data_IF_854231770282
#
_entry.id   IF_854231770282
#
_cell.length_a   1.000
_cell.length_b   1.000
_cell.length_c   1.000
_cell.angle_alpha   90.00
_cell.angle_beta   90.00
_cell.angle_gamma   90.00
#
_symmetry.space_group_name_H-M   'P 1'
#
loop_
_entity.id
_entity.type
_entity.pdbx_description
1 polymer ?
#
# COMPACT_ATOMS: atom_id res chain seq x y z
N UNK A 1 7.80 -12.56 10.36
CA UNK A 1 8.29 -12.92 8.54
C UNK A 1 6.91 -12.59 7.44
N UNK A 2 6.19 -13.13 7.93
CA UNK A 2 4.89 -12.76 6.47
C UNK A 2 4.94 -11.50 6.48
N UNK A 3 4.34 -10.20 7.43
CA UNK A 3 4.23 -9.42 7.67
C UNK A 3 5.11 -8.34 6.53
N UNK A 4 6.14 -8.90 6.42
CA UNK A 4 7.83 -8.59 5.64
C UNK A 4 7.05 -8.90 4.27
N UNK A 5 7.20 -10.16 4.31
CA UNK A 5 7.38 -10.39 3.10
C UNK A 5 6.07 -9.92 2.49
N UNK A 6 5.26 -9.46 2.28
CA UNK A 6 4.13 -8.98 2.12
C UNK A 6 4.38 -7.64 2.01
N UNK A 7 4.76 -6.68 2.99
CA UNK A 7 5.14 -5.33 2.62
C UNK A 7 6.39 -5.43 1.47
N UNK A 8 7.46 -6.12 1.17
CA UNK A 8 8.41 -6.01 0.22
C UNK A 8 7.70 -6.40 -1.09
N UNK A 9 6.69 -7.41 -1.01
CA UNK A 9 6.17 -7.89 -2.37
C UNK A 9 5.58 -6.54 -2.75
N UNK A 10 5.04 -5.70 -2.35
CA UNK A 10 3.62 -4.80 -2.57
C UNK A 10 4.95 -3.73 -3.17
N UNK A 11 6.16 -3.41 -2.02
CA UNK A 11 7.04 -2.83 -2.70
C UNK A 11 8.11 -3.21 -4.27
N UNK A 12 7.49 -4.23 -4.25
CA UNK A 12 8.46 -5.45 -5.46
C UNK A 12 7.00 -4.25 -7.00
N UNK A 13 6.25 -4.87 -6.37
CA UNK A 13 4.83 -4.38 -7.55
C UNK A 13 5.11 -2.71 -7.72
N UNK A 14 5.30 -1.48 -6.67
CA UNK A 14 5.34 -0.52 -7.13
C UNK A 14 6.70 -0.25 -8.05
N UNK A 15 7.92 -0.76 -7.30
CA UNK A 15 9.13 -0.16 -8.50
C UNK A 15 8.73 -0.87 -10.21
N UNK A 16 7.97 -2.36 -10.02
CA UNK A 16 7.94 -3.07 -11.45
C UNK A 16 6.77 -1.93 -11.81
N UNK A 17 5.79 -1.81 -11.75
CA UNK A 17 4.97 -0.64 -12.30
C UNK A 17 5.26 1.23 -12.59
N UNK A 18 5.95 1.28 -11.27
CA UNK A 18 6.37 2.88 -12.12
C UNK A 18 7.75 3.07 -12.68
N UNK A 19 8.78 1.92 -12.33
CA UNK A 19 9.75 1.82 -13.60
C UNK A 19 9.16 1.38 -15.38
N UNK A 20 8.52 0.75 -14.91
CA UNK A 20 8.00 -0.04 -16.74
C UNK A 20 7.18 1.29 -17.22
N UNK A 21 6.46 1.81 -16.12
CA UNK A 21 5.36 3.32 -16.57
C UNK A 21 6.62 4.49 -17.13
N UNK A 22 7.31 4.82 -16.81
CA UNK A 22 8.17 5.68 -16.80
C UNK A 22 8.79 5.24 -17.81
N UNK A 23 9.63 3.96 -18.53
CA UNK A 23 10.16 3.60 -19.51
C UNK A 23 9.45 3.55 -21.11
N UNK A 24 8.05 3.99 -20.72
CA UNK A 24 7.15 3.94 -21.92
C UNK A 24 6.78 5.62 -22.04
N UNK A 25 7.12 6.43 -21.25
CA UNK A 25 6.66 8.21 -21.25
C UNK A 25 7.54 8.31 -22.01
N UNK A 26 7.82 9.44 -22.83
CA UNK A 26 8.89 10.22 -23.94
C UNK A 26 9.43 11.02 -22.55
N UNK A 27 11.08 10.61 -23.02
CA UNK A 27 11.76 11.27 -22.30
C UNK A 27 12.62 12.97 -21.67
N UNK A 28 11.14 13.65 -22.96
CA UNK A 28 11.03 14.86 -22.47
C UNK A 28 10.08 15.14 -21.63
N UNK A 29 9.16 14.38 -20.88
CA UNK A 29 8.02 14.52 -20.12
C UNK A 29 8.33 13.96 -19.05
N UNK A 30 9.60 13.81 -18.56
CA UNK A 30 10.48 13.11 -16.99
C UNK A 30 11.57 13.72 -16.56
N UNK A 31 11.81 13.71 -15.45
CA UNK A 31 13.66 14.09 -15.36
C UNK A 31 14.21 12.55 -15.54
N UNK A 32 15.38 12.61 -15.69
CA UNK A 32 16.29 11.60 -16.01
C UNK A 32 16.23 10.77 -14.89
N UNK A 33 15.81 9.70 -14.89
CA UNK A 33 15.09 8.67 -14.04
C UNK A 33 15.91 7.17 -14.72
N UNK A 34 16.86 6.83 -13.57
CA UNK A 34 17.60 5.30 -14.70
C UNK A 34 17.28 4.06 -13.45
N UNK A 35 16.28 3.50 -13.68
CA UNK A 35 16.57 2.35 -12.65
C UNK A 35 17.32 1.51 -12.84
N UNK A 36 18.37 0.66 -12.39
CA UNK A 36 18.89 -0.72 -12.74
C UNK A 36 18.26 -1.85 -13.09
N UNK A 37 18.63 -2.10 -14.20
CA UNK A 37 18.12 -3.60 -14.93
C UNK A 37 17.90 -4.89 -13.52
N UNK A 38 19.01 -4.78 -12.91
CA UNK A 38 19.49 -5.84 -11.88
C UNK A 38 18.16 -5.58 -10.86
N UNK A 39 17.82 -4.61 -10.58
CA UNK A 39 16.97 -3.88 -9.52
C UNK A 39 15.46 -4.47 -9.69
N UNK A 40 15.04 -4.48 -11.39
CA UNK A 40 13.60 -4.80 -11.72
C UNK A 40 13.65 -6.04 -11.81
N UNK A 41 14.77 -7.07 -12.51
CA UNK A 41 14.97 -8.60 -12.05
C UNK A 41 14.66 -9.00 -11.02
N UNK A 42 15.46 -8.61 -10.04
CA UNK A 42 15.14 -8.66 -8.70
C UNK A 42 13.96 -8.47 -7.87
N UNK A 43 13.35 -7.80 -8.33
CA UNK A 43 11.68 -7.88 -8.41
C UNK A 43 10.76 -8.52 -8.96
N UNK A 44 11.03 -8.79 -10.45
CA UNK A 44 10.11 -9.86 -10.40
C UNK A 44 10.67 -11.30 -10.06
N UNK A 45 11.81 -11.98 -9.69
CA UNK A 45 12.40 -13.29 -9.10
C UNK A 45 12.14 -13.05 -7.64
N UNK A 46 11.40 -11.62 -7.01
CA UNK A 46 11.55 -11.79 -5.70
C UNK A 46 9.68 -11.76 -5.34
N UNK A 47 9.02 -11.80 -6.40
CA UNK A 47 7.96 -12.11 -6.16
C UNK A 47 6.85 -13.36 -5.93
N UNK A 48 7.37 -14.60 -6.54
CA UNK A 48 6.83 -15.65 -6.32
C UNK A 48 7.77 -16.59 -5.12
N UNK A 49 9.18 -15.69 -4.67
CA UNK A 49 9.66 -16.05 -3.47
C UNK A 49 8.99 -15.34 -2.49
N UNK A 50 8.53 -13.93 -2.01
CA UNK A 50 7.90 -13.45 -1.22
C UNK A 50 6.28 -13.65 -0.86
N UNK A 51 5.55 -13.98 -2.38
CA UNK A 51 4.14 -14.24 -1.94
C UNK A 51 4.28 -16.25 -1.86
N UNK A 52 5.21 -16.64 -1.76
CA UNK A 52 5.33 -17.96 -1.33
C UNK A 52 5.34 -18.51 0.54
N UNK A 53 5.56 -17.19 0.79
CA UNK A 53 5.30 -17.17 2.75
C UNK A 53 3.98 -17.65 3.05
N UNK A 54 2.92 -17.04 2.59
CA UNK A 54 2.08 -17.51 3.31
C UNK A 54 1.49 -18.65 2.96
N UNK A 55 1.86 -19.42 1.71
CA UNK A 55 1.60 -20.57 1.40
C UNK A 55 1.96 -21.66 2.30
N UNK A 56 3.46 -21.44 2.26
CA UNK A 56 4.55 -22.28 3.28
C UNK A 56 4.19 -22.13 4.85
N UNK A 57 2.96 -21.25 5.13
CA UNK A 57 2.56 -20.98 6.98
C UNK A 57 1.56 -21.79 6.70
N UNK A 58 0.53 -21.68 5.64
CA UNK A 58 -0.69 -22.59 5.56
C UNK A 58 -0.79 -24.13 5.14
N UNK A 59 0.69 -24.77 4.73
CA UNK A 59 1.17 -26.05 4.42
C UNK A 59 1.99 -26.56 5.87
N UNK A 60 2.16 -25.74 6.26
CA UNK A 60 2.78 -26.26 8.22
C UNK A 60 1.68 -26.18 9.03
N UNK A 61 0.69 -25.44 8.74
CA UNK A 61 -0.43 -25.68 9.75
C UNK A 61 -1.27 -26.42 9.57
N UNK A 62 -1.70 -26.34 8.19
CA UNK A 62 -2.93 -27.88 8.01
C UNK A 62 -1.74 -29.54 7.45
N UNK A 63 -0.62 -29.02 7.65
CA UNK A 63 0.07 -30.50 7.80
C UNK A 63 0.27 -31.40 8.82
N UNK A 64 0.24 -30.48 9.90
CA UNK A 64 0.17 -30.25 11.30
C UNK A 64 -0.91 -30.95 11.85
N UNK A 65 -2.22 -30.33 11.56
CA UNK A 65 -3.46 -30.54 11.49
C UNK A 65 -4.33 -31.56 11.12
N UNK A 66 -4.23 -31.83 10.17
CA UNK A 66 -4.59 -33.01 9.00
C UNK A 66 -3.49 -34.42 9.22
N UNK A 67 -2.56 -34.15 9.93
CA UNK A 67 -1.56 -35.39 10.35
C UNK A 67 -1.16 -35.73 8.72
N UNK A 68 -0.87 -34.70 7.67
CA UNK A 68 -0.41 -35.62 6.80
C UNK A 68 0.98 -34.91 6.36
N UNK A 69 1.88 -35.43 5.55
CA UNK A 69 3.46 -34.88 5.20
C UNK A 69 3.11 -33.50 4.28
N UNK A 70 4.49 -32.63 4.82
CA UNK A 70 4.30 -31.20 4.47
C UNK A 70 3.88 -31.39 2.93
N UNK A 71 4.63 -32.22 2.24
CA UNK A 71 4.95 -32.00 0.50
C UNK A 71 3.33 -32.49 0.08
N UNK A 72 2.60 -33.45 0.80
CA UNK A 72 1.39 -34.00 0.46
C UNK A 72 0.30 -32.35 0.64
N UNK A 73 0.30 -32.01 1.80
CA UNK A 73 -0.50 -30.55 2.36
C UNK A 73 -0.40 -29.70 1.49
N UNK A 74 1.12 -28.98 0.97
CA UNK A 74 1.76 -28.13 -0.04
C UNK A 74 1.21 -28.40 -1.54
N UNK A 75 1.03 -29.62 -1.94
CA UNK A 75 0.53 -30.21 -3.36
C UNK A 75 -1.03 -29.90 -3.44
N UNK A 76 -1.68 -30.40 -1.87
CA UNK A 76 -2.76 -30.28 -2.00
C UNK A 76 -2.92 -28.59 -2.25
N UNK A 77 -2.57 -27.99 -1.27
CA UNK A 77 -2.60 -25.99 -1.33
C UNK A 77 -2.84 -25.86 -3.05
N UNK A 78 -1.25 -26.09 -3.26
CA UNK A 78 -1.29 -25.99 -4.99
C UNK A 78 -2.36 -25.58 -5.64
N UNK A 79 -3.02 -27.69 -5.78
CA UNK A 79 -3.73 -27.66 -6.69
C UNK A 79 -5.11 -27.70 -6.66
N UNK A 80 -5.89 -27.28 -5.38
CA UNK A 80 -6.81 -26.95 -4.99
C UNK A 80 -7.37 -26.09 -3.76
N UNK A 81 -6.46 -25.27 -3.35
CA UNK A 81 -7.13 -23.75 -2.88
C UNK A 81 -6.47 -23.02 -3.77
N UNK A 82 -7.48 -21.55 -3.93
CA UNK A 82 -7.70 -21.05 -4.94
C UNK A 82 -6.35 -20.16 -5.00
N UNK A 83 -5.50 -19.36 -3.30
CA UNK A 83 -4.07 -18.77 -3.24
C UNK A 83 -3.08 -20.03 -3.89
N UNK A 84 -3.01 -21.20 -3.46
CA UNK A 84 -1.98 -21.83 -4.40
C UNK A 84 -2.28 -21.94 -5.90
N UNK A 85 -3.34 -22.09 -6.32
CA UNK A 85 -3.53 -22.06 -7.85
C UNK A 85 -3.13 -20.62 -8.44
N UNK A 86 -3.64 -19.39 -7.51
CA UNK A 86 -2.86 -17.71 -7.89
C UNK A 86 -1.60 -17.75 -7.90
N UNK A 87 -0.81 -18.46 -7.03
CA UNK A 87 0.60 -18.97 -6.80
C UNK A 87 1.27 -19.43 -8.03
N UNK A 88 1.02 -20.34 -8.35
CA UNK A 88 1.11 -21.02 -9.37
C UNK A 88 1.28 -20.16 -10.86
N UNK A 89 0.49 -19.72 -10.78
CA UNK A 89 0.02 -18.38 -12.12
C UNK A 89 1.23 -17.09 -11.79
N UNK A 90 1.41 -17.08 -10.91
CA UNK A 90 2.03 -15.76 -10.20
C UNK A 90 3.78 -16.39 -10.71
N UNK A 91 3.71 -17.25 -10.08
CA UNK A 91 5.43 -18.01 -10.55
C UNK A 91 5.73 -17.94 -11.85
N UNK A 92 4.83 -18.56 -12.61
CA UNK A 92 4.78 -18.65 -14.51
C UNK A 92 5.18 -17.27 -14.85
N UNK A 93 4.24 -16.61 -14.39
CA UNK A 93 4.18 -15.17 -14.99
C UNK A 93 5.79 -14.02 -14.41
N UNK A 94 5.89 -14.72 -13.79
CA UNK A 94 7.02 -13.60 -12.74
C UNK A 94 8.34 -14.13 -13.30
N UNK A 95 8.36 -15.74 -13.51
CA UNK A 95 9.64 -16.38 -14.46
C UNK A 95 9.48 -16.03 -15.79
N UNK A 96 8.10 -15.43 -16.91
CA UNK A 96 8.30 -15.31 -17.86
C UNK A 96 8.88 -13.76 -17.64
N UNK A 97 8.32 -12.80 -17.01
CA UNK A 97 8.82 -11.31 -16.78
C UNK A 97 10.41 -11.24 -16.58
N UNK A 98 11.11 -12.52 -15.60
CA UNK A 98 11.98 -12.39 -15.40
C UNK A 98 12.85 -12.77 -16.67
N UNK A 99 12.51 -13.90 -17.33
CA UNK A 99 13.30 -13.96 -18.65
C UNK A 99 13.48 -13.06 -19.84
N UNK A 100 11.84 -11.74 -19.67
CA UNK A 100 11.68 -10.98 -20.68
C UNK A 100 12.72 -9.42 -19.98
N UNK A 101 12.85 -9.42 -19.02
CA UNK A 101 13.98 -8.43 -18.36
C UNK A 101 15.58 -9.15 -18.44
N UNK A 102 15.59 -10.09 -18.31
CA UNK A 102 16.96 -10.68 -18.66
C UNK A 102 18.08 -10.66 -19.90
N UNK A 103 16.79 -11.23 -20.55
CA UNK A 103 17.51 -11.08 -22.54
C UNK A 103 17.75 -9.66 -22.79
N UNK A 104 19.08 -9.91 -22.79
CA UNK A 104 19.84 -8.75 -23.76
C UNK A 104 19.27 -8.13 -24.94
N UNK A 105 18.49 -9.30 -25.74
CA UNK A 105 17.87 -8.82 -26.97
C UNK A 105 16.47 -7.42 -26.86
N UNK A 106 15.95 -7.92 -25.75
CA UNK A 106 14.84 -6.93 -25.69
C UNK A 106 15.24 -5.59 -24.49
N UNK A 107 16.41 -5.16 -24.22
CA UNK A 107 16.50 -4.19 -23.76
C UNK A 107 16.57 -2.95 -24.45
N UNK A 108 17.13 -2.80 -25.42
CA UNK A 108 16.47 -1.67 -26.15
C UNK A 108 15.34 -1.63 -27.10
N UNK A 109 14.69 -2.80 -27.14
CA UNK A 109 12.89 -3.08 -27.54
C UNK A 109 11.70 -1.90 -27.29
N UNK A 110 11.50 -1.22 -27.80
CA UNK A 110 10.07 -0.11 -27.74
C UNK A 110 9.11 -0.69 -27.15
N UNK A 111 8.71 -1.69 -27.30
CA UNK A 111 7.66 -3.01 -26.99
C UNK A 111 8.00 -3.46 -25.83
N UNK A 112 9.11 -3.88 -25.31
CA UNK A 112 9.38 -4.62 -24.04
C UNK A 112 8.98 -4.12 -22.89
N UNK A 113 8.75 -2.98 -22.69
CA UNK A 113 8.13 -2.08 -21.39
C UNK A 113 6.88 -1.99 -21.80
N UNK A 114 6.16 -2.42 -22.64
CA UNK A 114 4.80 -2.50 -22.98
C UNK A 114 4.13 -3.96 -22.67
N UNK A 115 5.04 -4.84 -22.66
CA UNK A 115 4.90 -6.24 -22.61
C UNK A 115 4.64 -6.90 -20.94
N UNK A 116 6.20 -5.98 -20.81
CA UNK A 116 6.60 -6.16 -18.93
C UNK A 116 5.71 -5.69 -18.22
N UNK A 117 4.97 -4.70 -18.59
CA UNK A 117 3.93 -4.02 -17.78
C UNK A 117 2.27 -4.90 -17.96
N UNK A 118 2.41 -5.28 -18.98
CA UNK A 118 1.07 -6.19 -18.70
C UNK A 118 1.17 -7.34 -18.10
N UNK A 119 2.51 -7.60 -18.71
CA UNK A 119 2.29 -9.10 -17.64
C UNK A 119 2.54 -8.74 -16.05
N UNK A 120 3.05 -7.46 -15.95
CA UNK A 120 2.86 -7.44 -14.15
C UNK A 120 1.74 -6.76 -13.87
N UNK A 121 0.90 -6.49 -14.72
CA UNK A 121 -0.51 -5.97 -14.44
C UNK A 121 -1.78 -7.57 -14.01
N UNK A 122 -1.00 -8.84 -15.18
CA UNK A 122 -1.96 -9.76 -14.83
C UNK A 122 -1.31 -10.15 -13.91
N UNK A 123 0.13 -10.06 -13.27
CA UNK A 123 0.38 -10.39 -11.59
C UNK A 123 -0.40 -10.21 -10.76
N UNK A 124 -1.02 -8.40 -11.04
CA UNK A 124 -1.77 -8.32 -10.04
C UNK A 124 -3.37 -8.68 -10.09
N UNK A 125 -3.38 -9.31 -11.03
CA UNK A 125 -4.78 -9.67 -11.51
C UNK A 125 -4.94 -10.96 -10.26
N UNK A 126 -3.69 -11.82 -10.72
CA UNK A 126 -3.08 -12.89 -9.52
C UNK A 126 -3.31 -12.81 -8.23
N UNK A 127 -2.73 -11.80 -7.84
CA UNK A 127 -2.75 -11.32 -6.38
C UNK A 127 -4.35 -11.11 -6.11
N UNK A 128 -5.17 -10.13 -6.83
CA UNK A 128 -6.47 -9.75 -6.57
C UNK A 128 -7.23 -11.53 -6.46
N UNK A 129 -6.69 -12.17 -7.08
CA UNK A 129 -7.42 -13.58 -7.23
C UNK A 129 -7.47 -14.19 -5.99
N UNK A 130 -5.72 -13.99 -4.89
CA UNK A 130 -5.83 -14.54 -4.45
C UNK A 130 -6.07 -14.24 -2.81
N UNK A 131 -6.62 -12.65 -3.41
CA UNK A 131 -6.80 -12.17 -1.91
C UNK A 131 -8.72 -12.93 -1.46
N UNK A 132 -8.32 -12.52 0.19
CA UNK A 132 -9.36 -12.24 0.77
C UNK A 132 -10.85 -12.11 0.08
N UNK A 133 -10.86 -10.37 -0.28
CA UNK A 133 -11.79 -9.88 -0.99
C UNK A 133 -12.92 -10.86 -1.93
N UNK A 134 -11.75 -11.56 -2.90
CA UNK A 134 -12.16 -12.38 -3.70
C UNK A 134 -12.83 -13.55 -3.67
N UNK A 135 -12.47 -13.87 -2.08
CA UNK A 135 -12.85 -15.74 -1.83
C UNK A 135 -14.38 -14.83 -1.05
N UNK A 136 -14.70 -13.87 -0.58
CA UNK A 136 -15.91 -13.42 -0.03
C UNK A 136 -16.68 -12.69 -1.13
N UNK A 137 -16.35 -12.00 -1.92
CA UNK A 137 -17.39 -11.51 -3.34
C UNK A 137 -16.51 -12.05 -4.41
N UNK A 138 -16.68 -13.03 -4.53
CA UNK A 138 -16.38 -13.52 -5.76
C UNK A 138 -15.49 -12.80 -7.31
N UNK A 139 -16.51 -11.92 -8.10
CA UNK A 139 -15.85 -11.31 -9.46
C UNK A 139 -15.95 -9.88 -8.90
N UNK A 140 -16.76 -9.52 -7.77
CA UNK A 140 -16.27 -8.28 -7.41
C UNK A 140 -15.40 -7.70 -6.45
N UNK A 141 -14.76 -8.56 -5.73
CA UNK A 141 -13.71 -8.29 -4.81
C UNK A 141 -12.53 -8.57 -5.41
N UNK A 142 -12.64 -9.41 -6.56
CA UNK A 142 -11.52 -9.58 -7.93
C UNK A 142 -11.25 -7.96 -8.71
N UNK A 143 -12.37 -7.66 -8.98
CA UNK A 143 -12.17 -6.08 -9.75
C UNK A 143 -11.64 -5.12 -8.97
N UNK A 144 -12.31 -5.41 -7.75
CA UNK A 144 -12.16 -4.14 -7.37
C UNK A 144 -10.95 -4.40 -6.01
N UNK A 145 -10.28 -5.16 -5.64
CA UNK A 145 -8.79 -5.33 -5.28
C UNK A 145 -8.10 -5.34 -6.26
N UNK A 146 -8.24 -5.78 -7.40
CA UNK A 146 -6.98 -5.52 -8.70
C UNK A 146 -7.24 -3.71 -8.78
N UNK A 147 -7.91 -3.32 -9.15
CA UNK A 147 -8.27 -1.60 -9.55
C UNK A 147 -7.61 -1.01 -7.77
N UNK A 148 -8.00 -1.50 -6.84
CA UNK A 148 -7.38 -0.66 -5.66
C UNK A 148 -6.00 -0.63 -5.57
N UNK A 149 -5.12 -2.38 -5.95
CA UNK A 149 -3.60 -2.52 -5.78
C UNK A 149 -3.15 -1.82 -7.11
N UNK A 150 -3.63 -1.49 -8.20
CA UNK A 150 -2.94 -1.68 -9.29
C UNK A 150 -2.49 -0.04 -9.24
N UNK A 151 -4.57 1.12 -9.17
CA UNK A 151 -3.97 2.22 -8.52
C UNK A 151 -3.10 3.00 -7.67
N UNK A 152 -3.08 2.39 -7.00
CA UNK A 152 -1.90 2.94 -5.69
C UNK A 152 -0.85 1.89 -6.11
N UNK A 153 -0.38 1.01 -6.96
CA UNK A 153 1.18 0.82 -7.31
C UNK A 153 1.43 1.56 -9.00
N UNK A 154 0.83 2.27 -8.96
CA UNK A 154 0.81 3.23 -10.39
C UNK A 154 1.05 4.08 -9.51
N UNK A 155 0.99 5.06 -8.88
CA UNK A 155 0.57 6.54 -8.66
C UNK A 155 2.16 6.21 -7.80
N UNK A 156 1.87 5.46 -6.64
CA UNK A 156 3.23 5.39 -5.51
C UNK A 156 4.07 4.56 -6.35
N UNK A 157 4.04 3.90 -7.24
CA UNK A 157 5.54 3.60 -7.79
C UNK A 157 6.37 4.01 -8.96
N UNK A 158 5.69 5.35 -9.57
CA UNK A 158 6.02 6.28 -10.24
C UNK A 158 6.91 7.26 -9.40
N UNK A 159 5.68 7.51 -8.34
CA UNK A 159 6.45 8.70 -7.35
C UNK A 159 7.84 8.13 -6.86
N UNK A 160 7.56 6.81 -6.06
CA UNK A 160 8.82 6.30 -5.81
C UNK A 160 10.13 5.75 -6.66
N UNK A 161 9.72 5.79 -7.85
CA UNK A 161 10.73 5.92 -8.66
C UNK A 161 11.52 7.04 -9.03
N UNK A 162 10.50 7.71 -9.51
CA UNK A 162 11.14 9.37 -9.50
C UNK A 162 11.89 9.91 -8.43
N UNK A 163 11.41 9.51 -7.36
CA UNK A 163 12.12 10.20 -5.88
C UNK A 163 13.59 9.58 -5.91
N UNK A 164 13.56 8.62 -6.12
CA UNK A 164 14.64 7.66 -5.55
C UNK A 164 15.82 7.66 -6.85
N UNK A 165 15.47 7.28 -7.69
CA UNK A 165 16.42 7.13 -9.12
C UNK A 165 16.38 8.32 -10.41
N UNK A 166 16.15 9.41 -9.77
CA UNK A 166 16.59 10.60 -10.84
C UNK A 166 17.69 11.06 -10.27
N UNK A 167 18.36 11.13 -11.26
CA UNK A 167 19.67 11.85 -11.45
C UNK A 167 20.17 13.18 -11.03
N UNK A 168 18.81 14.14 -11.52
CA UNK A 168 19.03 15.33 -11.12
C UNK A 168 18.53 16.01 -10.06
N UNK A 169 19.05 15.68 -8.95
CA UNK A 169 18.57 16.10 -7.95
C UNK A 169 19.04 17.37 -7.62
N UNK A 170 20.09 18.05 -8.55
CA UNK A 170 20.77 18.93 -8.36
C UNK A 170 21.02 20.18 -9.73
N UNK A 171 20.75 19.87 -10.97
CA UNK A 171 20.82 20.92 -12.44
C UNK A 171 19.49 21.18 -12.68
N UNK A 172 19.71 22.20 -12.82
CA UNK A 172 17.94 23.17 -13.52
C UNK A 172 17.60 22.85 -14.88
N UNK A 173 17.98 21.44 -15.43
CA UNK A 173 17.69 21.20 -16.96
C UNK A 173 16.45 19.63 -16.49
N UNK A 174 15.99 19.38 -15.94
CA UNK A 174 15.33 18.48 -15.57
C UNK A 174 13.32 18.79 -16.10
N UNK A 175 13.31 18.33 -16.90
CA UNK A 175 12.02 18.52 -17.37
C UNK A 175 10.24 17.88 -16.16
N UNK A 176 10.70 18.55 -14.91
CA UNK A 176 9.93 18.62 -13.82
C UNK A 176 8.97 19.32 -13.85
N UNK A 177 8.43 20.43 -15.17
CA UNK A 177 7.30 21.03 -15.23
C UNK A 177 6.33 20.57 -15.99
N UNK A 178 7.32 19.06 -16.90
CA UNK A 178 6.45 18.72 -18.00
C UNK A 178 6.28 17.54 -17.19
N UNK A 179 6.53 16.72 -16.21
CA UNK A 179 6.68 15.28 -15.71
C UNK A 179 5.65 16.21 -14.60
N UNK A 180 5.11 16.95 -13.93
CA UNK A 180 4.14 16.86 -12.87
C UNK A 180 2.81 17.40 -13.88
N UNK A 181 3.02 17.52 -15.15
CA UNK A 181 1.45 18.47 -15.80
C UNK A 181 0.85 17.04 -16.38
N UNK A 182 1.82 15.96 -16.67
CA UNK A 182 0.86 14.49 -17.03
C UNK A 182 1.08 14.39 -15.40
N UNK A 183 1.64 13.67 -14.32
CA UNK A 183 1.78 13.44 -13.08
C UNK A 183 0.71 13.41 -11.79
N UNK A 184 0.47 14.52 -11.92
CA UNK A 184 -0.98 15.09 -10.99
C UNK A 184 -1.98 14.41 -11.36
N UNK A 185 -2.61 15.02 -12.90
CA UNK A 185 -3.95 14.30 -12.80
C UNK A 185 -3.64 12.83 -12.85
N UNK A 186 -2.44 11.82 -13.02
CA UNK A 186 -2.79 10.65 -13.05
C UNK A 186 -3.21 9.90 -11.92
N UNK A 187 -2.25 10.83 -10.91
CA UNK A 187 -2.18 10.90 -9.28
C UNK A 187 -3.35 10.81 -8.80
N UNK A 188 -3.67 12.14 -9.06
CA UNK A 188 -5.52 12.37 -8.72
C UNK A 188 -6.38 11.15 -9.12
N UNK A 189 -6.18 10.35 -10.43
CA UNK A 189 -7.58 9.90 -11.25
C UNK A 189 -7.08 8.19 -10.08
N UNK A 190 -6.06 7.82 -9.49
CA UNK A 190 -5.00 7.17 -9.08
C UNK A 190 -5.89 6.87 -7.74
N UNK A 191 -5.48 7.97 -6.65
CA UNK A 191 -6.15 8.28 -5.63
C UNK A 191 -7.10 8.02 -5.66
N UNK A 192 -8.45 8.66 -6.41
CA UNK A 192 -9.90 8.35 -6.27
C UNK A 192 -9.93 6.95 -6.36
N UNK A 193 -9.56 6.25 -7.70
CA UNK A 193 -9.59 4.92 -7.93
C UNK A 193 -9.70 3.81 -6.34
N UNK A 194 -8.78 4.09 -5.82
CA UNK A 194 -7.90 4.01 -4.75
C UNK A 194 -8.94 4.07 -3.61
N UNK A 195 -9.43 4.93 -3.15
CA UNK A 195 -10.59 5.70 -2.43
C UNK A 195 -11.74 4.64 -2.55
N UNK A 196 -12.17 4.77 -3.62
CA UNK A 196 -13.36 4.30 -4.33
C UNK A 196 -13.38 2.65 -3.98
N UNK A 197 -12.07 2.30 -4.46
CA UNK A 197 -11.98 0.70 -4.70
C UNK A 197 -11.91 0.35 -2.68
N UNK A 198 -11.02 0.81 -2.27
CA UNK A 198 -10.81 0.88 -0.98
C UNK A 198 -12.20 1.18 0.11
N UNK A 199 -12.93 1.99 0.02
CA UNK A 199 -14.65 2.04 0.33
C UNK A 199 -15.34 0.33 0.28
N UNK A 200 -15.11 0.49 -1.20
CA UNK A 200 -15.97 -0.73 -1.86
C UNK A 200 -15.38 -2.11 -1.21
N UNK A 201 -14.44 -2.18 -0.80
CA UNK A 201 -13.79 -3.54 -0.19
C UNK A 201 -14.53 -3.56 1.38
N UNK A 202 -14.70 -2.41 1.65
CA UNK A 202 -14.98 -2.20 3.20
C UNK A 202 -16.23 -2.64 3.35
N UNK A 203 -17.22 -2.38 1.98
CA UNK A 203 -18.58 -2.66 2.34
C UNK A 203 -18.89 -4.03 2.66
N UNK A 204 -17.71 -4.86 2.69
CA UNK A 204 -17.89 -6.68 2.79
C UNK A 204 -17.02 -7.22 3.39
N UNK A 205 -15.86 -6.71 3.20
CA UNK A 205 -14.64 -7.41 4.08
C UNK A 205 -14.99 -6.59 5.78
N UNK A 206 -15.41 -5.12 5.93
CA UNK A 206 -15.65 -4.73 7.55
C UNK A 206 -16.78 -4.11 7.27
N UNK A 207 -17.81 -4.56 7.18
CA UNK A 207 -19.26 -3.49 7.08
C UNK A 207 -19.40 -2.80 8.63
N UNK A 208 -19.13 -3.85 9.93
CA UNK A 208 -18.92 -3.19 11.05
C UNK A 208 -17.46 -2.32 11.26
N UNK A 209 -17.35 -0.96 10.82
CA UNK A 209 -16.15 -0.46 10.96
C UNK A 209 -15.53 -0.25 12.19
N UNK A 210 -16.10 0.76 12.67
CA UNK A 210 -15.96 0.64 14.48
C UNK A 210 -16.34 -0.07 15.33
N UNK A 211 -17.06 -1.36 15.32
CA UNK A 211 -16.70 -2.55 16.03
C UNK A 211 -15.65 -3.42 15.67
N UNK A 212 -15.27 -3.47 14.43
CA UNK A 212 -13.74 -4.04 14.50
C UNK A 212 -12.88 -3.63 14.95
N UNK A 213 -12.75 -2.33 15.57
CA UNK A 213 -11.64 -2.21 15.91
C UNK A 213 -11.55 -2.97 16.95
N UNK A 214 -12.31 -3.64 17.82
CA UNK A 214 -11.73 -4.21 19.05
C UNK A 214 -10.92 -6.23 18.67
N UNK A 215 -10.88 -6.09 17.10
CA UNK A 215 -9.97 -7.05 16.26
C UNK A 215 -9.12 -5.96 15.64
N UNK A 216 -7.56 -7.22 15.61
CA UNK A 216 -6.13 -7.03 14.99
C UNK A 216 -6.36 -6.37 13.45
N UNK A 217 -7.43 -6.75 12.59
CA UNK A 217 -8.02 -6.15 11.54
C UNK A 217 -8.29 -4.89 11.39
N UNK A 218 -9.41 -4.42 11.99
CA UNK A 218 -9.95 -3.14 12.34
C UNK A 218 -9.14 -2.62 12.88
N UNK A 219 -8.34 -2.36 13.87
CA UNK A 219 -7.49 -1.29 14.36
C UNK A 219 -6.15 -1.43 12.93
N UNK A 220 -5.76 -2.22 12.18
CA UNK A 220 -4.63 -2.17 10.79
C UNK A 220 -5.48 -0.97 10.07
N UNK A 221 -6.63 -1.42 10.09
CA UNK A 221 -7.70 -0.31 8.80
C UNK A 221 -7.88 0.91 9.27
N UNK A 222 -7.88 1.30 10.70
CA UNK A 222 -8.00 2.38 11.46
C UNK A 222 -6.25 3.15 11.34
N UNK A 223 -5.55 2.19 11.65
CA UNK A 223 -4.13 3.05 11.18
C UNK A 223 -3.63 3.41 10.01
N UNK A 224 -4.31 2.10 8.87
CA UNK A 224 -4.57 2.64 7.61
C UNK A 224 -5.25 3.51 7.30
N UNK A 225 -6.10 3.89 7.52
CA UNK A 225 -6.98 5.48 7.05
C UNK A 225 -6.17 7.09 7.78
N UNK A 226 -5.51 6.16 8.86
CA UNK A 226 -4.91 7.71 9.47
C UNK A 226 -3.68 7.86 8.23
N UNK A 227 -3.10 6.85 8.46
CA UNK A 227 -1.79 7.33 7.48
C UNK A 227 -1.67 7.70 6.39
N UNK A 228 -3.30 6.96 5.55
CA UNK A 228 -3.78 8.46 4.59
C UNK A 228 -3.40 9.49 3.99
N UNK A 229 -4.11 9.94 5.99
CA UNK A 229 -4.08 11.43 5.57
C UNK A 229 -2.73 12.42 5.45
N UNK A 230 -1.52 12.12 6.35
CA UNK A 230 -0.49 12.72 5.72
C UNK A 230 0.35 12.59 4.46
N UNK A 231 -0.22 10.91 3.99
CA UNK A 231 0.10 11.03 2.30
C UNK A 231 -0.51 11.78 1.82
N UNK A 232 -1.93 11.68 2.09
CA UNK A 232 -3.04 12.66 0.60
C UNK A 232 -2.27 14.16 1.16
N UNK A 233 -1.90 14.62 2.07
CA UNK A 233 -1.81 16.16 2.40
C UNK A 233 -0.34 16.52 1.64
N UNK A 234 0.69 15.19 1.46
CA UNK A 234 1.62 15.07 0.48
C UNK A 234 2.13 15.22 -0.58
N UNK A 235 0.97 14.21 -0.78
CA UNK A 235 0.66 14.38 -2.71
C UNK A 235 -0.04 15.43 -3.43
N UNK A 236 -1.10 16.29 -2.02
CA UNK A 236 -1.79 17.50 -2.81
C UNK A 236 -0.70 18.52 -2.46
N UNK A 237 0.64 18.77 -1.82
CA UNK A 237 1.33 19.70 -1.96
C UNK A 237 2.33 19.49 -3.47
N UNK A 238 2.49 17.65 -3.30
CA UNK A 238 3.05 17.84 -4.76
C UNK A 238 2.02 18.03 -6.05
N UNK A 239 1.18 17.77 -5.83
CA UNK A 239 0.03 18.07 -7.05
C UNK A 239 0.03 19.71 -7.53
N UNK A 240 -0.17 20.76 -6.31
CA UNK A 240 -0.74 22.06 -6.62
C UNK A 240 0.61 23.17 -6.11
N UNK A 241 0.94 23.18 -5.40
CA UNK A 241 2.00 23.86 -4.55
C UNK A 241 3.62 23.58 -5.18
N UNK A 242 4.20 22.53 -5.65
CA UNK A 242 5.35 22.36 -6.23
C UNK A 242 5.33 22.66 -7.82
N UNK A 243 4.10 22.12 -8.60
CA UNK A 243 4.03 22.86 -9.35
C UNK A 243 3.97 24.10 -9.80
N UNK A 244 3.26 24.98 -8.91
CA UNK A 244 3.78 26.70 -8.71
C UNK A 244 4.81 26.94 -7.90
N UNK A 245 5.87 26.25 -7.21
CA UNK A 245 7.02 26.38 -6.74
C UNK A 245 7.95 26.27 -7.90
N UNK A 246 8.07 25.11 -8.46
CA UNK A 246 8.85 25.01 -9.67
C UNK A 246 8.56 25.91 -10.88
N UNK A 247 8.11 26.59 -11.39
CA UNK A 247 7.25 27.30 -12.14
C UNK A 247 7.73 28.90 -11.48
N UNK A 248 7.77 29.16 -10.27
CA UNK A 248 8.60 30.51 -9.92
C UNK A 248 9.58 30.21 -9.37
N UNK A 249 10.00 29.23 -9.20
CA UNK A 249 11.49 29.03 -8.70
C UNK A 249 12.12 27.94 -9.35
N UNK A 250 13.37 28.36 -10.08
CA UNK A 250 14.31 27.18 -11.14
C UNK A 250 15.31 26.37 -10.04
N UNK A 251 15.30 27.08 -8.61
CA UNK A 251 16.37 26.48 -7.50
C UNK A 251 15.08 25.19 -6.76
N UNK A 252 14.21 25.45 -6.84
CA UNK A 252 12.98 24.55 -5.86
C UNK A 252 13.43 23.06 -6.99
N UNK A 253 13.79 22.42 -6.05
CA UNK A 253 14.26 20.64 -6.03
C UNK A 253 12.99 19.63 -5.63
N UNK A 254 11.85 19.38 -6.08
CA UNK A 254 10.80 18.58 -5.83
C UNK A 254 11.35 17.29 -5.26
N UNK A 255 12.29 17.11 -5.69
CA UNK A 255 13.20 15.24 -5.00
C UNK A 255 12.79 14.86 -3.68
N UNK A 256 13.30 16.42 -2.83
CA UNK A 256 12.99 15.93 -1.27
C UNK A 256 11.65 15.35 -1.05
N UNK A 257 10.61 16.06 -1.43
CA UNK A 257 9.22 15.85 -0.81
C UNK A 257 9.01 14.77 -1.19
N UNK A 258 8.87 14.07 -2.71
CA UNK A 258 8.61 13.11 -3.25
C UNK A 258 9.77 11.97 -2.49
N UNK A 259 10.72 12.03 -2.24
CA UNK A 259 11.51 10.96 -1.38
C UNK A 259 10.49 11.19 0.00
N UNK A 260 10.17 12.18 0.93
CA UNK A 260 9.49 11.88 2.03
C UNK A 260 7.40 11.31 1.30
N UNK A 261 7.20 11.77 0.87
CA UNK A 261 5.84 11.12 0.32
C UNK A 261 6.08 9.45 0.04
N UNK A 262 7.27 9.10 -0.59
CA UNK A 262 7.65 7.76 -1.06
C UNK A 262 7.30 6.88 0.42
N UNK A 263 8.34 7.81 1.91
CA UNK A 263 8.62 7.23 2.57
C UNK A 263 7.10 7.12 4.01
N UNK A 264 6.32 8.04 3.73
CA UNK A 264 4.45 7.68 3.85
C UNK A 264 4.28 6.67 3.66
N UNK A 265 4.29 6.60 1.95
CA UNK A 265 3.40 5.27 1.18
C UNK A 265 4.36 4.10 2.27
N UNK A 266 5.38 4.11 1.97
CA UNK A 266 5.83 2.49 2.57
C UNK A 266 5.28 2.50 3.76
N UNK A 267 5.34 3.32 4.79
CA UNK A 267 4.88 3.17 5.56
C UNK A 267 2.69 2.60 5.54
N UNK A 268 2.38 3.37 4.85
CA UNK A 268 1.01 3.09 4.46
C UNK A 268 0.87 1.25 3.82
N UNK A 269 2.28 0.79 3.25
CA UNK A 269 1.96 -0.27 2.25
C UNK A 269 2.59 -1.55 4.02
N UNK A 270 3.17 -0.97 4.67
CA UNK A 270 3.47 -1.60 5.96
C UNK A 270 2.20 -1.93 7.00
N UNK A 271 1.38 -0.90 6.95
CA UNK A 271 0.54 -1.43 7.91
C UNK A 271 -0.87 -2.23 6.51
N UNK A 272 -0.65 -2.51 5.55
CA UNK A 272 -1.44 -2.72 4.52
C UNK A 272 -1.13 -3.94 4.52
N UNK A 273 0.44 -4.32 4.70
CA UNK A 273 0.75 -6.07 4.49
C UNK A 273 0.53 -6.64 5.93
N UNK A 274 0.23 -5.51 7.17
CA UNK A 274 -0.09 -6.22 8.56
C UNK A 274 -1.45 -6.29 8.15
N UNK A 275 -2.46 -5.75 7.82
CA UNK A 275 -3.56 -5.96 7.80
C UNK A 275 -4.23 -7.29 6.62
N UNK A 276 -3.40 -7.12 5.43
CA UNK A 276 -3.44 -8.04 4.55
C UNK A 276 -3.87 -9.77 4.98
N UNK A 277 -2.68 -10.06 5.89
CA UNK A 277 -2.75 -11.07 6.83
C UNK A 277 -3.52 -11.33 7.99
N UNK A 278 -4.25 -10.24 8.43
CA UNK A 278 -5.48 -10.70 9.55
C UNK A 278 -6.91 -10.96 8.90
N UNK A 279 -7.66 -11.80 9.17
CA UNK A 279 -8.74 -12.08 9.07
C UNK A 279 -9.36 -10.93 9.24
N UNK A 280 -10.15 -10.70 7.56
CA UNK A 280 -11.52 -9.69 8.12
C UNK A 280 -12.82 -9.56 8.25
N UNK A 281 -13.03 -9.30 8.95
CA UNK A 281 -14.29 -9.25 9.92
C UNK A 281 -15.38 -8.88 9.18
N UNK A 282 -15.82 -10.00 8.59
CA UNK A 282 -17.15 -9.66 7.77
C UNK A 282 -18.59 -9.42 8.83
N UNK A 283 -18.28 -10.13 10.04
CA UNK A 283 -19.29 -10.09 11.05
C UNK A 283 -18.33 -10.18 11.74
N UNK A 284 -18.06 -8.94 13.06
CA UNK A 284 -17.27 -8.96 14.40
C UNK A 284 -17.81 -10.19 14.80
N UNK A 285 -18.66 -10.37 15.80
CA UNK A 285 -19.04 -11.52 16.66
C UNK A 285 -18.31 -12.42 16.17
N UNK A 286 -18.40 -12.77 15.27
CA UNK A 286 -18.25 -14.20 14.34
C UNK A 286 -16.93 -14.24 14.67
N UNK A 287 -16.30 -13.52 14.08
CA UNK A 287 -14.58 -13.44 14.22
C UNK A 287 -14.36 -13.44 15.16
N UNK A 288 -14.37 -12.86 16.35
CA UNK A 288 -13.91 -12.90 17.86
C UNK A 288 -14.52 -14.57 18.43
N UNK A 289 -14.92 -15.15 17.87
CA UNK A 289 -14.94 -16.41 18.30
C UNK A 289 -13.65 -17.18 17.86
N UNK A 290 -13.03 -16.60 16.93
CA UNK A 290 -12.01 -17.32 16.24
C UNK A 290 -10.52 -16.75 16.52
N UNK A 291 -10.63 -15.72 16.53
CA UNK A 291 -9.54 -14.69 16.94
C UNK A 291 -10.05 -14.11 18.15
N UNK A 292 -8.65 -13.58 18.85
CA UNK A 292 -8.29 -12.78 20.22
C UNK A 292 -8.47 -11.41 19.57
N UNK A 293 -9.38 -10.78 21.06
CA UNK A 293 -8.98 -9.11 20.67
C UNK A 293 -7.78 -8.47 20.28
N UNK A 294 -7.95 -7.42 19.53
CA UNK A 294 -6.26 -6.97 19.55
C UNK A 294 -5.94 -6.12 20.63
N UNK A 295 -4.69 -6.44 21.08
CA UNK A 295 -3.89 -5.83 22.05
C UNK A 295 -3.67 -4.68 22.12
N UNK A 296 -3.89 -3.91 21.59
CA UNK A 296 -3.56 -2.30 21.11
C UNK A 296 -5.36 -1.89 21.53
N UNK A 297 -6.13 -2.80 21.11
CA UNK A 297 -7.90 -2.19 21.77
C UNK A 297 -7.57 -2.58 23.15
N UNK A 298 -7.54 -3.47 23.62
CA UNK A 298 -7.35 -4.11 25.30
C UNK A 298 -6.79 -3.41 26.27
N UNK A 299 -5.30 -2.81 25.27
CA UNK A 299 -4.68 -1.68 26.36
C UNK A 299 -5.19 -0.69 26.67
N UNK A 300 -6.14 0.19 25.25
CA UNK A 300 -6.28 1.24 25.59
C UNK A 300 -7.86 1.23 26.06
N UNK A 301 -8.86 0.10 25.88
CA UNK A 301 -9.99 0.24 26.07
C UNK A 301 -10.49 -0.03 27.47
N UNK A 302 -10.96 0.86 28.22
CA UNK A 302 -10.87 0.81 29.95
C UNK A 302 -12.26 -0.18 30.18
N UNK A 303 -13.25 -0.64 29.51
CA UNK A 303 -14.48 -1.02 29.11
C UNK A 303 -14.03 -2.75 29.78
N UNK A 304 -15.31 -3.13 30.29
CA UNK A 304 -15.54 -5.07 29.82
C UNK A 304 -15.15 -5.05 28.15
N UNK A 305 -14.37 -6.03 28.41
CA UNK A 305 -14.80 -6.87 27.27
C UNK A 305 -15.85 -7.84 26.86
N UNK A 306 -17.30 -7.84 25.81
CA UNK A 306 -17.26 -8.79 25.37
C UNK A 306 -17.52 -8.87 23.57
N UNK A 307 -17.62 -10.61 23.57
CA UNK A 307 -18.31 -10.18 21.89
C UNK A 307 -19.73 -10.14 21.60
N UNK A 308 -20.40 -9.19 22.43
CA UNK A 308 -21.33 -8.81 22.22
C UNK A 308 -21.51 -7.42 22.30
N UNK A 309 -20.59 -6.92 22.51
CA UNK A 309 -20.19 -5.33 22.81
C UNK A 309 -20.41 -4.51 21.12
N UNK A 310 -21.00 -3.43 21.23
CA UNK A 310 -21.48 -2.64 20.75
C UNK A 310 -20.78 -1.39 20.71
N UNK A 311 -19.93 -1.05 20.00
CA UNK A 311 -18.84 0.29 20.33
C UNK A 311 -19.43 1.76 19.92
N UNK A 312 -19.82 2.28 20.93
CA UNK A 312 -20.38 3.50 20.34
C UNK A 312 -19.13 4.54 20.68
N UNK A 313 -19.40 5.78 19.95
CA UNK A 313 -18.86 7.21 20.30
C UNK A 313 -19.12 7.93 21.56
N UNK A 314 -18.31 8.49 22.17
CA UNK A 314 -18.89 9.38 23.59
C UNK A 314 -17.77 10.38 23.57
N UNK A 315 -17.62 11.58 23.80
CA UNK A 315 -17.11 12.27 23.92
C UNK A 315 -16.59 12.58 25.37
N UNK A 316 -15.33 12.08 25.48
CA UNK A 316 -14.63 12.06 26.68
C UNK A 316 -13.33 13.15 26.65
N UNK A 317 -12.93 13.89 28.10
CA UNK A 317 -12.02 14.61 28.08
C UNK A 317 -10.77 14.88 27.04
N UNK A 318 -10.81 13.43 27.97
CA UNK A 318 -9.17 12.82 26.77
C UNK A 318 -8.97 12.45 25.27
N UNK A 319 -10.18 12.44 25.36
CA UNK A 319 -10.15 12.35 23.59
C UNK A 319 -10.68 13.19 22.91
N UNK A 320 -10.92 14.32 23.53
CA UNK A 320 -11.14 15.92 22.99
C UNK A 320 -9.93 16.73 23.61
N UNK A 321 -9.11 16.43 23.98
CA UNK A 321 -7.47 16.74 24.05
C UNK A 321 -7.02 16.02 23.21
N UNK A 322 -6.50 14.90 22.80
CA UNK A 322 -6.23 14.25 22.18
C UNK A 322 -6.64 14.50 20.36
N UNK A 323 -7.89 14.97 20.36
CA UNK A 323 -7.89 14.99 18.90
C UNK A 323 -7.74 17.19 18.75
N UNK A 324 -7.79 18.03 19.64
CA UNK A 324 -7.42 18.77 19.92
C UNK A 324 -5.51 19.19 19.68
N UNK A 325 -5.31 18.18 19.96
CA UNK A 325 -3.78 18.29 19.47
C UNK A 325 -3.45 17.65 18.39
N UNK A 326 -4.38 16.53 18.13
CA UNK A 326 -3.87 16.44 17.02
C UNK A 326 -4.04 17.14 15.60
N UNK A 327 -5.22 18.28 16.02
CA UNK A 327 -5.72 19.40 15.04
C UNK A 327 -4.28 20.52 14.77
N UNK A 328 -4.13 20.91 16.59
CA UNK A 328 -2.70 21.21 16.28
C UNK A 328 -1.23 20.93 15.85
N UNK A 329 -1.13 19.79 15.71
CA UNK A 329 -0.25 18.91 14.54
C UNK A 329 -0.15 19.39 13.60
N UNK A 330 -1.56 18.91 13.02
CA UNK A 330 -1.34 18.94 11.83
C UNK A 330 -1.34 20.60 11.03
N UNK A 331 -1.86 21.31 11.69
CA UNK A 331 -1.67 22.96 11.55
C UNK A 331 -0.34 23.30 11.69
N UNK A 332 0.71 22.50 12.35
CA UNK A 332 1.99 22.76 12.29
C UNK A 332 3.01 21.88 11.03
N UNK A 333 2.21 20.67 10.21
CA UNK A 333 2.66 20.15 9.37
C UNK A 333 2.24 21.16 7.98
N UNK A 334 1.25 21.81 8.01
CA UNK A 334 0.91 23.10 7.00
C UNK A 334 2.06 24.11 7.12
N UNK A 335 2.75 24.25 8.29
CA UNK A 335 3.29 25.19 8.31
C UNK A 335 5.13 25.23 8.05
N UNK A 336 5.06 23.40 7.68
CA UNK A 336 6.02 23.29 7.77
C UNK A 336 6.23 23.28 5.86
N UNK A 337 5.57 23.13 5.73
CA UNK A 337 5.52 23.40 3.75
C UNK A 337 6.14 24.89 3.34
N UNK A 338 5.44 25.95 4.55
CA UNK A 338 5.62 26.79 3.93
C UNK A 338 7.05 27.55 4.51
N UNK A 339 7.65 26.55 5.22
CA UNK A 339 8.96 26.55 5.72
C UNK A 339 9.81 25.90 4.79
N UNK A 340 9.45 25.16 3.87
CA UNK A 340 10.02 24.23 3.16
C UNK A 340 10.74 23.29 3.58
N UNK A 341 10.71 22.41 5.01
CA UNK A 341 10.94 21.78 5.53
C UNK A 341 10.25 20.38 5.60
N UNK A 342 10.71 19.57 4.79
CA UNK A 342 10.34 17.92 4.06
C UNK A 342 10.18 17.40 5.43
N UNK A 343 11.63 16.79 5.80
CA UNK A 343 12.12 15.93 6.76
C UNK A 343 11.31 16.11 8.20
N UNK A 344 11.22 17.64 8.33
CA UNK A 344 10.10 18.07 10.08
C UNK A 344 8.69 17.28 9.66
N UNK A 345 8.22 17.32 8.25
CA UNK A 345 6.81 17.65 8.18
C UNK A 345 6.38 16.07 8.44
N UNK A 346 7.05 14.87 8.07
CA UNK A 346 7.00 13.48 8.40
C UNK A 346 6.36 13.01 9.53
N UNK A 347 7.50 13.51 10.54
CA UNK A 347 7.15 12.91 11.97
C UNK A 347 5.84 13.93 12.28
N UNK A 348 5.57 15.05 12.15
CA UNK A 348 4.56 15.63 12.44
C UNK A 348 3.37 15.08 11.70
N UNK A 349 3.34 14.62 10.32
CA UNK A 349 1.89 13.65 10.25
C UNK A 349 2.03 12.61 11.11
N UNK A 350 3.09 11.81 11.06
CA UNK A 350 2.77 10.42 11.74
C UNK A 350 2.16 10.72 13.54
N UNK A 351 2.64 12.22 14.21
CA UNK A 351 2.18 12.31 15.79
C UNK A 351 0.63 13.07 15.29
N UNK A 352 0.49 13.76 14.29
CA UNK A 352 -0.95 13.98 14.37
C UNK A 352 -1.99 12.82 14.10
N UNK A 353 -1.36 11.58 13.10
CA UNK A 353 -2.01 10.27 13.04
C UNK A 353 -2.19 9.61 14.44
N UNK A 354 -1.06 9.71 15.14
CA UNK A 354 -0.92 9.09 16.32
C UNK A 354 -1.87 9.90 17.21
N UNK A 355 -2.20 11.10 17.68
CA UNK A 355 -2.79 11.64 18.87
C UNK A 355 -4.81 11.64 18.10
N UNK A 356 -4.81 11.55 16.35
CA UNK A 356 -6.33 10.99 16.18
C UNK A 356 -6.65 9.98 16.20
N UNK A 357 -5.53 8.99 16.00
CA UNK A 357 -5.83 7.49 16.86
C UNK A 357 -6.09 7.68 18.50
N UNK A 358 -5.75 7.90 19.15
CA UNK A 358 -5.29 7.99 20.40
C UNK A 358 -7.18 8.64 21.32
N UNK A 359 -7.49 9.89 20.53
CA UNK A 359 -8.54 10.50 20.63
C UNK A 359 -9.97 10.01 19.67
N UNK A 360 -9.35 8.83 19.20
CA UNK A 360 -10.31 8.22 18.21
C UNK A 360 -10.75 6.62 19.63
N UNK A 361 -9.83 6.07 20.43
CA UNK A 361 -9.63 5.08 21.13
C UNK A 361 -10.38 5.36 22.45
N UNK A 362 -10.12 6.89 22.98
CA UNK A 362 -10.64 7.63 23.67
C UNK A 362 -11.84 7.94 24.00
N UNK A 363 -12.22 8.19 22.43
CA UNK A 363 -14.01 8.44 22.37
C UNK A 363 -15.12 7.23 22.03
N UNK A 364 -14.60 5.68 22.43
CA UNK A 364 -15.56 4.67 22.17
C UNK A 364 -15.79 4.06 23.75
N UNK A 365 -17.22 3.96 23.82
CA UNK A 365 -17.61 3.71 25.15
C UNK A 365 -18.62 1.80 24.86
#
# INVERSE_FOLDING_TARGET
MIYISEGLLYVCFAILIGALTLRIVPEKLQPAVQVPNGLLLACAAAIPVLSYVPIHQLARLFAKDFELSYFAMLKSILLDVKAGKAWLWTALGAAGLAVLLSAKSFRNDRHMPKVALFVTMLLIVWLGYASHASSLSALKGLVVHTAHFFAFSLWIGILFVTAWFSRSAGKSADNWPAFLKWFSPLAIICVVVTLLAGFTLMTFTTPEYVNAWMLPYGQALLIKHLLILPLLLFAYTNGFMYKSAVAANPDFHPVKWLRIESIAAVLMLGATAFMGQQTPPHTVKDTLQTESPSPLFTWLYKGSFSPDLDLRFTLHMESILMLAAALLVAVAVVWTYRLNRPWTALPLGLLAAGFTYLGLMFSIS
#
